data_IF_560331713118
#
_entry.id   IF_560331713118
#
_cell.length_a   1.000
_cell.length_b   1.000
_cell.length_c   1.000
_cell.angle_alpha   90.00
_cell.angle_beta   90.00
_cell.angle_gamma   90.00
#
_symmetry.space_group_name_H-M   'P 1'
#
loop_
_entity.id
_entity.type
_entity.pdbx_description
1 polymer ?
#
# COMPACT_ATOMS: atom_id res chain seq x y z
N UNK A 1 18.69 -50.71 54.99
CA UNK A 1 18.39 -51.33 53.97
C UNK A 1 17.62 -50.00 52.96
N UNK A 2 18.46 -49.42 52.25
CA UNK A 2 17.79 -48.69 51.30
C UNK A 2 17.13 -49.35 50.06
N UNK A 3 16.19 -49.56 49.67
CA UNK A 3 15.75 -50.16 48.64
C UNK A 3 15.63 -49.25 47.45
N UNK A 4 16.56 -48.65 46.35
CA UNK A 4 16.99 -48.19 45.55
C UNK A 4 15.54 -48.67 44.63
N UNK A 5 14.65 -48.29 44.27
CA UNK A 5 13.60 -48.24 43.12
C UNK A 5 14.04 -47.70 41.44
N UNK A 6 14.96 -48.78 41.01
CA UNK A 6 14.73 -48.80 39.65
C UNK A 6 14.11 -48.42 38.23
N UNK A 7 12.81 -48.24 38.83
CA UNK A 7 11.84 -48.07 37.79
C UNK A 7 11.17 -46.60 38.04
N UNK A 8 11.98 -45.52 37.61
CA UNK A 8 11.73 -44.42 37.39
C UNK A 8 11.60 -44.32 35.59
N UNK A 9 10.98 -44.55 35.13
CA UNK A 9 10.88 -43.89 33.27
C UNK A 9 11.57 -42.66 33.19
N UNK A 10 12.67 -42.17 32.32
CA UNK A 10 13.20 -40.98 32.02
C UNK A 10 11.99 -39.80 32.02
N UNK A 11 11.82 -38.91 32.44
CA UNK A 11 10.62 -38.04 32.05
C UNK A 11 11.19 -37.41 30.71
N UNK A 12 10.61 -37.93 29.54
CA UNK A 12 10.57 -37.66 28.66
C UNK A 12 10.21 -35.96 28.47
N UNK A 13 11.35 -35.47 28.68
CA UNK A 13 11.26 -33.67 28.13
C UNK A 13 11.02 -33.44 26.73
N UNK A 14 10.06 -34.21 26.26
CA UNK A 14 9.23 -33.55 24.85
C UNK A 14 8.79 -32.01 25.18
N UNK A 15 10.32 -31.29 25.19
CA UNK A 15 10.00 -29.92 24.88
C UNK A 15 8.87 -30.05 23.13
N UNK A 16 7.97 -29.57 23.04
CA UNK A 16 6.85 -29.89 21.81
C UNK A 16 7.59 -28.11 21.57
N UNK A 17 8.48 -28.94 20.77
CA UNK A 17 9.09 -27.36 19.56
C UNK A 17 7.71 -27.12 18.72
N UNK A 18 7.11 -26.10 19.52
CA UNK A 18 5.68 -25.76 18.67
C UNK A 18 6.15 -25.48 17.56
N UNK A 19 5.90 -26.45 16.38
CA UNK A 19 6.35 -25.65 14.83
C UNK A 19 5.69 -24.43 15.01
N UNK A 20 6.34 -23.14 14.98
CA UNK A 20 5.67 -22.03 14.73
C UNK A 20 5.31 -22.43 13.18
N UNK A 21 3.77 -22.37 12.97
CA UNK A 21 3.19 -22.38 11.73
C UNK A 21 4.10 -21.46 11.04
N UNK A 22 5.16 -21.94 9.62
CA UNK A 22 5.66 -20.85 8.62
C UNK A 22 4.89 -19.67 8.58
N UNK A 23 5.79 -18.60 8.86
CA UNK A 23 5.53 -17.12 8.75
C UNK A 23 5.41 -17.31 7.55
N UNK A 24 4.08 -17.29 6.84
CA UNK A 24 4.43 -16.68 4.99
C UNK A 24 5.17 -15.86 5.08
N UNK A 25 6.49 -15.69 4.27
CA UNK A 25 7.01 -14.38 4.12
C UNK A 25 6.10 -13.27 3.99
N UNK A 26 6.62 -12.38 4.57
CA UNK A 26 5.90 -11.16 4.80
C UNK A 26 6.35 -10.47 2.99
N UNK A 27 5.52 -10.84 2.40
CA UNK A 27 4.91 -9.77 1.07
C UNK A 27 5.78 -8.52 1.39
N UNK A 28 7.05 -8.48 0.84
CA UNK A 28 7.76 -7.41 1.10
C UNK A 28 6.96 -6.45 0.09
N UNK A 29 5.61 -5.67 1.25
CA UNK A 29 4.97 -4.95 0.27
C UNK A 29 6.07 -3.22 -0.28
N UNK A 30 6.16 -3.25 -1.55
CA UNK A 30 6.82 -2.05 -2.06
C UNK A 30 5.71 -0.74 -2.02
N UNK A 31 6.05 -0.09 -1.47
CA UNK A 31 5.54 1.19 -1.42
C UNK A 31 6.40 1.98 -2.35
N UNK A 32 5.29 1.73 -3.43
CA UNK A 32 5.34 3.29 -4.44
C UNK A 32 4.51 4.63 -4.11
N UNK A 33 5.46 5.93 -3.92
CA UNK A 33 5.17 7.06 -3.84
C UNK A 33 4.80 7.78 -5.31
N UNK A 34 3.63 8.08 -5.54
CA UNK A 34 3.55 9.00 -6.68
C UNK A 34 3.27 9.86 -5.91
N UNK A 35 4.48 11.04 -6.80
CA UNK A 35 4.14 12.25 -6.05
C UNK A 35 4.12 13.18 -7.41
N UNK A 36 3.77 12.83 -8.30
CA UNK A 36 4.13 13.80 -9.65
C UNK A 36 3.90 13.06 -11.03
N UNK A 37 3.63 14.25 -11.61
CA UNK A 37 2.75 13.96 -13.40
C UNK A 37 3.63 13.41 -14.12
N UNK A 38 3.23 11.81 -13.97
CA UNK A 38 3.49 10.82 -15.29
C UNK A 38 2.30 11.24 -16.53
N UNK A 39 3.00 11.98 -17.24
CA UNK A 39 1.43 11.99 -18.54
C UNK A 39 1.42 10.44 -19.34
N UNK A 40 -0.14 10.16 -18.63
CA UNK A 40 -0.97 9.60 -18.96
C UNK A 40 -0.76 9.13 -20.27
N UNK A 41 -0.12 8.43 -20.92
CA UNK A 41 -0.03 7.88 -22.09
C UNK A 41 -1.21 7.28 -22.68
N UNK A 42 -2.16 8.11 -24.07
CA UNK A 42 -3.28 7.44 -24.60
C UNK A 42 -3.60 6.34 -24.37
N UNK A 43 -4.33 5.35 -23.58
CA UNK A 43 -4.69 4.05 -23.92
C UNK A 43 -6.67 4.40 -24.09
N UNK A 44 -7.31 3.75 -24.97
CA UNK A 44 -8.75 3.99 -25.40
C UNK A 44 -9.24 3.58 -23.88
N UNK A 45 -10.08 4.47 -23.35
CA UNK A 45 -11.04 4.35 -21.79
C UNK A 45 -11.99 3.75 -22.55
N UNK A 46 -12.11 2.43 -21.97
CA UNK A 46 -13.79 1.41 -21.96
C UNK A 46 -14.83 2.93 -20.86
N UNK A 47 -15.87 3.02 -21.71
CA UNK A 47 -16.54 3.67 -20.49
C UNK A 47 -17.26 3.23 -19.51
N UNK A 48 -16.98 2.70 -18.08
CA UNK A 48 -17.60 2.54 -17.22
C UNK A 48 -17.02 2.58 -15.76
N UNK A 49 -16.43 3.77 -15.60
CA UNK A 49 -16.02 4.03 -14.14
C UNK A 49 -17.47 5.11 -13.54
N UNK A 50 -18.33 4.76 -12.69
CA UNK A 50 -18.89 6.34 -11.99
C UNK A 50 -17.55 7.59 -11.83
N UNK A 51 -18.04 8.25 -11.66
CA UNK A 51 -17.58 9.52 -10.93
C UNK A 51 -17.06 9.09 -9.66
N UNK A 52 -15.75 8.64 -9.53
CA UNK A 52 -14.93 7.97 -8.00
C UNK A 52 -15.15 9.28 -6.74
N UNK A 53 -16.02 8.90 -6.31
CA UNK A 53 -16.03 10.22 -5.25
C UNK A 53 -14.71 10.03 -4.57
N UNK A 54 -14.33 11.76 -4.16
CA UNK A 54 -13.24 12.06 -4.20
C UNK A 54 -11.87 12.14 -4.88
N UNK A 55 -12.12 11.92 -6.23
CA UNK A 55 -10.48 12.25 -6.89
C UNK A 55 -10.08 10.85 -7.23
N UNK A 56 -10.09 9.61 -6.66
CA UNK A 56 -9.23 8.26 -6.59
C UNK A 56 -9.30 7.81 -7.91
N UNK A 57 -7.97 6.91 -7.79
CA UNK A 57 -7.64 6.82 -9.51
C UNK A 57 -8.78 4.90 -9.28
N UNK A 58 -9.38 5.25 -10.50
CA UNK A 58 -10.38 4.20 -10.83
C UNK A 58 -9.11 2.81 -10.87
N UNK A 59 -10.25 1.41 -10.69
CA UNK A 59 -9.76 0.27 -10.75
C UNK A 59 -9.55 0.05 -12.25
N UNK A 60 -8.05 -0.36 -12.54
CA UNK A 60 -7.44 -0.67 -13.89
C UNK A 60 -7.10 0.15 -14.12
N UNK A 61 -6.57 1.38 -13.92
CA UNK A 61 -5.73 2.28 -13.82
C UNK A 61 -4.27 2.04 -13.92
N UNK A 62 -3.37 2.26 -14.80
CA UNK A 62 -1.98 1.74 -14.98
C UNK A 62 -1.48 2.89 -14.57
N UNK A 63 -0.10 2.91 -13.94
CA UNK A 63 1.30 3.69 -13.63
C UNK A 63 2.47 2.63 -13.80
N UNK A 64 3.01 3.03 -14.51
CA UNK A 64 3.90 2.36 -15.42
C UNK A 64 3.86 0.83 -15.41
N UNK A 65 4.52 -0.28 -14.91
CA UNK A 65 4.27 -1.63 -14.15
C UNK A 65 3.16 -1.76 -13.60
N UNK A 66 2.60 -0.49 -12.76
CA UNK A 66 1.73 -1.29 -11.57
C UNK A 66 0.01 -0.88 -12.14
N UNK A 67 -1.15 -1.84 -12.17
CA UNK A 67 -2.14 -1.49 -11.93
C UNK A 67 -3.19 -1.34 -10.99
N UNK A 68 -4.08 -0.52 -10.65
CA UNK A 68 -4.65 -0.14 -9.55
C UNK A 68 -6.03 -1.28 -9.72
N UNK A 69 -5.72 -1.92 -8.44
CA UNK A 69 -6.75 -3.23 -8.39
C UNK A 69 -8.18 -2.96 -7.41
N UNK A 70 -7.91 -2.40 -6.21
CA UNK A 70 -8.99 -1.76 -5.67
C UNK A 70 -8.18 -0.62 -4.50
N UNK A 71 -8.98 0.26 -3.81
CA UNK A 71 -8.58 0.93 -2.78
C UNK A 71 -8.47 0.50 -1.58
N UNK A 72 -7.64 0.53 -0.50
CA UNK A 72 -7.33 -0.68 0.76
C UNK A 72 -8.31 0.69 1.60
N UNK A 73 -8.03 1.90 1.51
CA UNK A 73 -8.03 2.87 2.52
C UNK A 73 -7.75 4.15 2.54
N UNK A 74 -8.16 5.42 2.22
CA UNK A 74 -8.35 7.16 2.26
C UNK A 74 -8.11 7.50 3.63
N UNK A 75 -6.76 8.58 3.72
CA UNK A 75 -7.07 9.30 4.77
C UNK A 75 -7.17 10.58 4.54
N UNK A 76 -6.60 11.37 5.62
CA UNK A 76 -6.68 12.59 5.79
C UNK A 76 -5.18 13.66 4.44
N UNK A 77 -4.29 12.62 4.38
CA UNK A 77 -3.09 13.11 3.83
C UNK A 77 -3.60 12.15 2.41
N UNK A 78 -4.09 11.04 2.04
CA UNK A 78 -3.90 10.36 1.21
C UNK A 78 -4.51 9.24 0.80
N UNK A 79 -4.48 8.32 -0.22
CA UNK A 79 -5.05 7.30 -0.26
C UNK A 79 -4.15 6.27 -0.50
N UNK A 80 -4.35 5.23 0.38
CA UNK A 80 -3.56 3.61 -0.38
C UNK A 80 -4.57 2.58 -0.90
N UNK A 81 -3.55 1.93 -2.40
CA UNK A 81 -4.02 1.49 -3.29
C UNK A 81 -3.65 0.04 -2.96
N UNK A 82 -4.43 -1.25 -3.38
CA UNK A 82 -3.71 -1.75 -4.01
C UNK A 82 -3.23 -2.10 -5.51
N UNK A 83 -2.44 -2.37 -6.03
CA UNK A 83 -2.28 -2.89 -7.12
C UNK A 83 -1.16 -4.14 -7.34
N UNK A 84 -1.28 -4.74 -9.06
CA UNK A 84 -0.71 -5.36 -9.55
C UNK A 84 0.74 -4.87 -10.24
N UNK A 85 1.50 -5.72 -9.71
CA UNK A 85 2.90 -5.05 -10.58
C UNK A 85 3.24 -6.46 -11.80
N UNK A 86 3.32 -6.10 -12.80
CA UNK A 86 3.14 -6.90 -13.62
C UNK A 86 4.40 -6.88 -14.01
N UNK A 87 5.72 -6.64 -13.52
CA UNK A 87 7.02 -7.04 -14.16
C UNK A 87 7.43 -8.04 -12.99
N UNK A 88 7.07 -7.79 -11.75
CA UNK A 88 7.12 -8.77 -10.67
C UNK A 88 6.42 -9.79 -10.30
N UNK A 89 5.20 -9.69 -11.00
CA UNK A 89 4.08 -10.57 -10.72
C UNK A 89 3.49 -10.85 -9.33
N UNK A 90 3.59 -9.62 -8.72
CA UNK A 90 3.08 -9.70 -7.46
C UNK A 90 2.25 -8.83 -7.16
N UNK A 91 1.19 -8.32 -5.90
CA UNK A 91 0.29 -7.74 -5.07
C UNK A 91 1.50 -6.96 -4.28
N UNK A 92 1.39 -5.55 -4.37
CA UNK A 92 1.73 -4.21 -4.32
C UNK A 92 0.66 -3.47 -3.63
N UNK A 93 1.55 -2.59 -2.83
CA UNK A 93 0.68 -1.12 -1.93
C UNK A 93 1.26 0.27 -2.62
N UNK A 94 0.32 0.65 -2.96
CA UNK A 94 0.46 2.10 -3.41
C UNK A 94 0.11 3.40 -2.73
N UNK A 95 0.89 4.25 -2.13
CA UNK A 95 0.35 5.37 -1.50
C UNK A 95 0.42 6.55 -2.72
N UNK A 96 -0.48 7.27 -2.23
CA UNK A 96 -0.36 8.62 -3.22
C UNK A 96 -0.83 10.02 -1.95
N UNK A 97 -0.36 10.86 -2.19
CA UNK A 97 -1.03 11.80 -1.81
C UNK A 97 -1.55 12.55 -2.19
N UNK A 98 -3.14 12.44 -1.69
CA UNK A 98 -4.00 13.29 -1.92
C UNK A 98 -4.73 14.23 -0.71
N UNK A 99 -4.43 15.06 -0.60
CA UNK A 99 -4.98 15.38 0.82
C UNK A 99 -6.42 16.02 0.41
N UNK A 100 -7.53 15.45 0.30
CA UNK A 100 -8.55 16.20 -0.23
C UNK A 100 -9.42 17.45 0.51
N UNK A 101 -9.02 17.92 1.33
CA UNK A 101 -8.88 19.06 1.72
C UNK A 101 -7.92 20.23 1.47
N UNK A 102 -7.21 20.16 0.87
CA UNK A 102 -6.12 20.95 -0.27
C UNK A 102 -5.81 20.74 -1.49
N UNK A 103 -6.38 20.01 -2.32
CA UNK A 103 -5.84 19.19 -3.34
C UNK A 103 -7.31 18.75 -4.29
N UNK A 104 -7.08 18.60 -5.25
CA UNK A 104 -8.06 18.21 -6.41
C UNK A 104 -7.45 17.18 -7.35
N UNK A 105 -7.95 16.41 -8.24
CA UNK A 105 -7.71 15.83 -9.29
C UNK A 105 -8.02 16.50 -10.26
N UNK A 106 -7.10 16.97 -11.21
CA UNK A 106 -7.25 17.25 -12.80
C UNK A 106 -7.61 16.09 -13.71
N UNK A 107 -8.41 16.27 -15.21
CA UNK A 107 -8.85 15.29 -15.47
C UNK A 107 -7.65 14.61 -16.40
N UNK A 108 -6.30 14.84 -16.06
CA UNK A 108 -5.05 14.33 -17.26
C UNK A 108 -4.58 13.63 -15.56
N UNK A 109 -5.00 13.15 -14.76
CA UNK A 109 -4.58 12.63 -13.55
C UNK A 109 -4.00 13.14 -12.28
N UNK A 110 -3.52 14.57 -12.74
CA UNK A 110 -2.47 15.69 -11.77
C UNK A 110 -3.69 15.62 -10.68
N UNK A 111 -2.50 15.67 -9.29
CA UNK A 111 -3.09 16.41 -8.13
C UNK A 111 -2.67 17.22 -7.73
N UNK A 112 -3.28 18.68 -8.08
CA UNK A 112 -2.99 20.36 -7.64
C UNK A 112 -3.71 20.25 -6.46
N UNK A 113 -2.90 21.58 -5.72
CA UNK A 113 -3.71 22.61 -4.88
C UNK A 113 -4.69 22.76 -4.96
N UNK A 114 -6.03 23.49 -4.11
CA UNK A 114 -6.96 23.88 -4.30
C UNK A 114 -7.35 25.19 -4.65
N UNK A 115 -6.15 25.74 -4.15
CA UNK A 115 -6.20 27.55 -4.82
C UNK A 115 -4.77 27.85 -4.21
N UNK A 116 -4.02 28.96 -4.49
CA UNK A 116 -2.81 29.26 -4.22
C UNK A 116 -2.86 29.37 -2.59
N UNK A 117 -3.35 29.81 -2.03
CA UNK A 117 -3.83 29.80 -0.47
C UNK A 117 -3.32 28.53 -0.06
N UNK A 118 -3.26 27.38 -0.66
CA UNK A 118 -3.05 25.83 -0.36
C UNK A 118 -2.08 25.03 -0.37
N UNK A 119 -1.42 26.28 -1.56
CA UNK A 119 -0.07 25.68 -2.18
C UNK A 119 1.16 24.83 -0.96
N UNK A 120 1.28 26.17 -0.34
CA UNK A 120 2.25 25.61 0.73
C UNK A 120 2.02 24.79 1.56
N UNK A 121 1.14 24.89 2.03
CA UNK A 121 0.61 23.80 3.34
C UNK A 121 0.92 22.30 2.12
N UNK A 122 0.02 22.49 0.88
CA UNK A 122 0.15 21.19 -0.02
C UNK A 122 1.61 20.61 -0.16
N UNK A 123 2.68 21.63 -0.57
CA UNK A 123 3.96 20.96 -0.89
C UNK A 123 4.82 20.79 0.33
N UNK A 124 4.50 21.63 2.14
CA UNK A 124 4.96 21.14 2.63
C UNK A 124 4.03 19.33 3.65
N UNK A 125 3.30 18.99 2.90
CA UNK A 125 2.72 18.34 3.19
C UNK A 125 2.92 16.76 2.23
N UNK A 126 3.27 17.41 1.03
CA UNK A 126 3.81 16.35 0.14
C UNK A 126 5.52 15.83 0.65
N UNK A 127 6.44 16.91 1.21
CA UNK A 127 7.18 16.82 1.57
C UNK A 127 7.41 15.94 2.87
N UNK A 128 6.66 15.79 3.47
CA UNK A 128 6.59 14.84 4.62
C UNK A 128 6.38 13.99 4.52
N UNK A 129 5.18 13.65 3.93
CA UNK A 129 4.68 12.27 2.83
C UNK A 129 5.74 11.24 1.93
N UNK A 130 6.50 12.19 1.34
CA UNK A 130 7.74 11.27 0.50
C UNK A 130 8.89 11.04 1.72
N UNK A 131 9.45 12.02 2.87
CA UNK A 131 9.90 11.77 4.09
C UNK A 131 9.36 10.53 4.96
N UNK A 132 8.41 10.55 5.09
CA UNK A 132 8.02 9.00 5.88
C UNK A 132 8.10 8.19 5.05
N UNK A 133 8.13 7.94 4.06
CA UNK A 133 8.01 6.68 2.88
C UNK A 133 9.19 6.06 2.43
N UNK A 134 10.60 6.50 3.01
CA UNK A 134 11.88 6.33 3.06
C UNK A 134 12.14 5.70 4.04
#
# INVERSE_FOLDING_TARGET
>A
MTETNPNKPPEDDRTQVMSRPAQKPEDTSVTVITASPTSLSNAPISPASEPNEAGLLPVGSRLAEFEITRVVGQGGFGVVYEAWDHTLERVVAIKEYLPTSLSTRQQDGTVVPLSERHRETFDLGMRSFINEAR
#
